data_IF_522057603324
#
_entry.id   IF_522057603324
#
_cell.length_a   1.000
_cell.length_b   1.000
_cell.length_c   1.000
_cell.angle_alpha   90.00
_cell.angle_beta   90.00
_cell.angle_gamma   90.00
#
_symmetry.space_group_name_H-M   'P 1'
#
loop_
_entity.id
_entity.type
_entity.pdbx_description
1 polymer ?
#
# COMPACT_ATOMS: atom_id res chain seq x y z
N UNK A 1 16.00 -45.28 -6.45
CA UNK A 1 15.93 -44.38 -4.77
C UNK A 1 16.19 -43.19 -4.92
N UNK A 2 17.49 -42.86 -5.36
CA UNK A 2 17.42 -41.03 -5.49
C UNK A 2 16.53 -40.55 -6.08
N UNK A 3 16.20 -41.45 -7.39
CA UNK A 3 15.27 -40.07 -8.54
C UNK A 3 13.60 -39.72 -7.79
N UNK A 4 12.92 -40.82 -6.81
CA UNK A 4 11.87 -40.99 -5.83
C UNK A 4 11.95 -40.04 -5.10
N UNK A 5 12.98 -39.81 -4.50
CA UNK A 5 13.33 -38.83 -3.42
C UNK A 5 13.32 -37.52 -3.88
N UNK A 6 14.05 -36.59 -5.21
CA UNK A 6 13.82 -35.70 -5.97
C UNK A 6 12.36 -35.68 -6.42
N UNK A 7 11.34 -36.24 -7.15
CA UNK A 7 10.21 -36.39 -7.23
C UNK A 7 9.43 -35.82 -5.89
N UNK A 8 9.91 -36.58 -5.21
CA UNK A 8 8.63 -36.12 -3.59
C UNK A 8 9.70 -34.93 -3.15
N UNK A 9 10.73 -34.13 -2.84
CA UNK A 9 11.08 -32.99 -2.92
C UNK A 9 10.42 -31.63 -3.74
N UNK A 10 10.48 -32.11 -5.11
CA UNK A 10 9.90 -30.97 -5.91
C UNK A 10 8.47 -31.25 -5.70
N UNK A 11 7.41 -32.51 -5.45
CA UNK A 11 6.71 -32.55 -5.25
C UNK A 11 5.81 -31.48 -3.82
N UNK A 12 6.25 -31.58 -2.94
CA UNK A 12 6.37 -31.02 -1.72
C UNK A 12 6.68 -29.29 -1.67
N UNK A 13 7.30 -29.30 -2.46
CA UNK A 13 8.22 -27.29 -2.83
C UNK A 13 6.71 -26.84 -3.31
N UNK A 14 6.58 -27.71 -4.70
CA UNK A 14 5.42 -27.15 -5.78
C UNK A 14 4.00 -26.76 -4.89
N UNK A 15 3.19 -28.17 -3.93
CA UNK A 15 2.30 -27.89 -3.15
C UNK A 15 2.15 -26.61 -1.88
N UNK A 16 3.89 -26.41 -1.44
CA UNK A 16 3.49 -25.34 -0.86
C UNK A 16 3.80 -23.95 -1.11
N UNK A 17 4.11 -23.79 -2.25
CA UNK A 17 4.29 -22.47 -3.10
C UNK A 17 3.00 -22.36 -3.81
N UNK A 18 2.14 -23.39 -4.21
CA UNK A 18 0.65 -23.33 -4.42
C UNK A 18 0.03 -22.76 -3.23
N UNK A 19 0.07 -23.69 -2.31
CA UNK A 19 -0.85 -23.43 -0.96
C UNK A 19 -0.47 -21.86 -0.28
N UNK A 20 0.89 -21.45 -0.68
CA UNK A 20 0.82 -19.99 -0.43
C UNK A 20 0.40 -18.91 -1.49
N UNK A 21 0.76 -19.55 -2.27
CA UNK A 21 -0.17 -18.79 -3.74
C UNK A 21 -1.63 -18.73 -3.74
N UNK A 22 -2.52 -19.55 -3.91
CA UNK A 22 -3.73 -19.62 -3.08
C UNK A 22 -4.42 -19.21 -1.68
N UNK A 23 -3.58 -18.79 -0.86
CA UNK A 23 -3.77 -18.40 0.56
C UNK A 23 -3.83 -16.60 0.33
N UNK A 24 -2.69 -16.36 -0.57
CA UNK A 24 -2.34 -15.21 -0.64
C UNK A 24 -3.62 -14.31 -1.92
N UNK A 25 -3.99 -15.46 -2.48
CA UNK A 25 -5.43 -15.16 -3.38
C UNK A 25 -6.19 -14.79 -2.81
N UNK A 26 -6.63 -16.03 -1.42
CA UNK A 26 -7.95 -16.14 -1.19
C UNK A 26 -8.06 -14.46 -0.15
N UNK A 27 -6.86 -14.00 0.50
CA UNK A 27 -6.74 -13.26 1.49
C UNK A 27 -7.10 -11.93 0.68
N UNK A 28 -6.69 -11.56 -0.69
CA UNK A 28 -6.77 -10.72 -1.68
C UNK A 28 -7.99 -10.18 -2.32
N UNK A 29 -8.81 -11.34 -2.25
CA UNK A 29 -10.42 -11.39 -2.70
C UNK A 29 -11.08 -11.05 -1.17
N UNK A 30 -10.96 -11.60 -0.02
CA UNK A 30 -11.35 -11.42 1.09
C UNK A 30 -11.10 -10.00 1.68
N UNK A 31 -10.07 -9.23 1.25
CA UNK A 31 -9.59 -8.21 1.95
C UNK A 31 -10.08 -6.85 0.63
N UNK A 32 -10.84 -7.21 -0.20
CA UNK A 32 -11.56 -6.65 -1.18
C UNK A 32 -10.47 -5.79 -1.83
N UNK A 33 -9.12 -6.13 -2.27
CA UNK A 33 -7.60 -5.35 -2.69
C UNK A 33 -8.30 -5.72 -4.25
N UNK A 34 -9.38 -6.54 -4.71
CA UNK A 34 -9.32 -6.85 -5.60
C UNK A 34 -9.91 -5.52 -6.41
N UNK A 35 -10.92 -4.85 -5.55
CA UNK A 35 -11.80 -3.46 -5.77
C UNK A 35 -10.82 -2.26 -6.14
N UNK A 36 -9.72 -2.29 -5.26
CA UNK A 36 -8.59 -1.53 -5.00
C UNK A 36 -7.81 -1.28 -6.43
N UNK A 37 -7.61 -2.44 -6.54
CA UNK A 37 -6.63 -2.82 -7.77
C UNK A 37 -7.39 -2.19 -9.08
N UNK A 38 -8.40 -2.33 -9.09
CA UNK A 38 -9.39 -2.41 -10.20
C UNK A 38 -9.39 -1.17 -10.38
N UNK A 39 -10.01 -0.26 -9.15
CA UNK A 39 -10.03 1.30 -9.12
C UNK A 39 -8.51 1.83 -9.65
N UNK A 40 -7.91 1.78 -8.94
CA UNK A 40 -5.94 1.82 -9.52
C UNK A 40 -5.94 1.88 -11.17
N UNK A 41 -6.24 0.35 -11.75
CA UNK A 41 -5.91 0.14 -12.67
C UNK A 41 -7.32 1.36 -13.82
N UNK A 42 -8.27 1.04 -13.22
CA UNK A 42 -9.53 2.00 -14.11
C UNK A 42 -8.77 3.90 -13.81
N UNK A 43 -8.13 4.29 -12.86
CA UNK A 43 -7.28 5.80 -12.83
C UNK A 43 -6.76 5.89 -13.72
N UNK A 44 -5.29 4.94 -13.77
CA UNK A 44 -4.09 4.29 -14.63
C UNK A 44 -4.91 4.58 -16.23
N UNK A 45 -6.13 4.07 -16.67
CA UNK A 45 -6.36 3.53 -17.77
C UNK A 45 -7.38 4.66 -18.27
N UNK A 46 -8.07 5.57 -17.47
CA UNK A 46 -9.03 6.40 -17.57
C UNK A 46 -8.00 8.32 -18.13
N UNK A 47 -6.84 8.18 -17.96
CA UNK A 47 -5.85 9.43 -17.97
C UNK A 47 -6.76 10.31 -16.90
N UNK A 48 -8.14 10.39 -16.00
CA UNK A 48 -8.66 11.15 -15.31
C UNK A 48 -8.31 11.65 -14.42
N UNK A 49 -7.01 12.28 -13.88
CA UNK A 49 -6.34 13.23 -13.05
C UNK A 49 -7.33 14.22 -13.12
N UNK A 50 -8.13 14.66 -12.21
CA UNK A 50 -8.87 16.04 -11.97
C UNK A 50 -7.26 16.98 -12.22
N UNK A 51 -7.45 17.98 -12.87
CA UNK A 51 -6.65 19.04 -12.75
C UNK A 51 -6.34 19.57 -11.67
N UNK A 52 -4.43 19.65 -10.87
CA UNK A 52 -4.37 19.87 -10.02
C UNK A 52 -4.63 20.91 -9.11
N UNK A 53 -5.49 21.01 -8.05
CA UNK A 53 -6.22 21.82 -7.51
C UNK A 53 -4.63 22.33 -6.86
N UNK A 54 -4.90 23.99 -6.93
CA UNK A 54 -3.98 24.67 -6.25
C UNK A 54 -2.80 23.84 -4.75
N UNK A 55 -1.56 23.74 -4.89
CA UNK A 55 -0.98 23.16 -3.95
C UNK A 55 -1.38 23.80 -2.78
N UNK A 56 -1.85 22.89 -1.78
CA UNK A 56 -2.09 23.16 -0.22
C UNK A 56 -1.09 23.54 0.11
N UNK A 57 -0.79 24.07 1.29
CA UNK A 57 -0.10 24.91 2.12
C UNK A 57 0.61 23.51 2.95
N UNK A 58 2.18 23.49 2.84
CA UNK A 58 2.72 22.63 3.39
C UNK A 58 2.18 21.96 4.83
N UNK A 59 1.92 23.12 5.44
CA UNK A 59 1.35 22.84 6.99
C UNK A 59 -0.08 22.23 7.28
N UNK A 60 -0.76 22.38 5.85
CA UNK A 60 -2.24 21.64 6.40
C UNK A 60 -1.75 20.10 5.83
N UNK A 61 -0.66 19.96 5.13
CA UNK A 61 -0.33 18.71 4.59
C UNK A 61 0.19 18.05 5.44
N UNK A 62 1.02 18.38 6.12
CA UNK A 62 1.52 17.75 7.72
C UNK A 62 0.54 18.14 9.07
N UNK A 63 -0.12 18.72 8.70
CA UNK A 63 -1.32 18.18 9.34
C UNK A 63 -1.91 17.10 9.44
N UNK A 64 -2.38 16.83 8.33
CA UNK A 64 -3.53 15.58 7.33
C UNK A 64 -2.58 14.58 7.86
N UNK A 65 -0.93 14.25 7.23
CA UNK A 65 -0.16 13.33 7.87
C UNK A 65 -0.23 12.74 9.61
N UNK A 66 -0.29 13.77 10.41
CA UNK A 66 -0.36 13.14 11.68
C UNK A 66 -1.41 12.99 11.75
N UNK A 67 -2.79 13.53 11.69
CA UNK A 67 -4.13 13.42 12.54
C UNK A 67 -4.70 11.83 11.15
N UNK A 68 -4.00 11.61 9.95
CA UNK A 68 -4.34 10.49 9.64
C UNK A 68 -3.29 9.20 9.59
N UNK A 69 -2.36 9.30 10.31
CA UNK A 69 -0.93 8.51 11.07
C UNK A 69 -1.96 8.25 12.43
N UNK A 70 -2.39 9.46 13.47
CA UNK A 70 -2.82 8.66 14.01
C UNK A 70 -4.08 8.46 14.38
N UNK A 71 -5.10 8.88 13.52
CA UNK A 71 -6.38 7.73 13.30
C UNK A 71 -5.96 6.05 12.79
N UNK A 72 -4.93 5.93 12.00
CA UNK A 72 -4.92 4.53 11.99
C UNK A 72 -4.35 3.82 13.05
N UNK A 73 -3.25 4.32 13.68
CA UNK A 73 -2.55 3.83 15.24
C UNK A 73 -3.85 3.75 16.12
N UNK A 74 -4.95 4.11 16.04
CA UNK A 74 -6.19 4.06 17.05
C UNK A 74 -7.25 3.40 16.10
N UNK A 75 -7.16 2.50 15.03
CA UNK A 75 -8.51 1.46 14.81
C UNK A 75 -8.11 -0.07 15.22
N UNK A 76 -9.31 -0.05 16.05
CA UNK A 76 -9.72 -0.97 16.88
C UNK A 76 -9.81 -2.06 16.41
N UNK A 77 -9.06 -3.11 17.10
CA UNK A 77 -9.05 -4.60 16.81
C UNK A 77 -10.18 -4.95 16.57
N UNK A 78 -10.62 -5.93 15.44
CA UNK A 78 -11.79 -5.70 14.92
C UNK A 78 -12.68 -5.32 14.40
N UNK A 79 -12.15 -3.88 14.05
CA UNK A 79 -12.65 -2.72 13.15
C UNK A 79 -12.76 -3.93 12.14
N UNK A 80 -13.85 -3.59 10.71
CA UNK A 80 -13.96 -3.80 9.43
C UNK A 80 -13.16 -3.70 8.66
N UNK A 81 -11.96 -4.57 8.02
CA UNK A 81 -11.11 -4.64 7.29
C UNK A 81 -11.47 -2.97 5.66
N UNK A 82 -12.49 -2.75 5.78
CA UNK A 82 -12.68 -1.92 4.57
C UNK A 82 -12.47 -0.78 5.34
N UNK A 83 -12.70 -0.06 6.37
CA UNK A 83 -12.91 0.72 7.50
C UNK A 83 -11.14 1.23 7.19
N UNK A 84 -10.18 -0.09 7.90
CA UNK A 84 -9.04 0.10 7.69
C UNK A 84 -8.24 0.16 6.87
N UNK A 85 -8.68 -0.38 5.65
CA UNK A 85 -8.10 -0.05 3.94
C UNK A 85 -8.60 0.90 4.18
N UNK A 86 -9.34 1.51 3.65
CA UNK A 86 -9.68 3.36 3.21
C UNK A 86 -9.14 4.31 3.86
N UNK A 87 -8.87 4.09 5.14
CA UNK A 87 -8.66 4.76 5.91
C UNK A 87 -6.23 5.04 5.66
N UNK A 88 -6.22 3.55 5.47
CA UNK A 88 -4.67 3.81 5.18
C UNK A 88 -4.48 3.87 3.51
N UNK A 89 -5.20 3.76 2.96
CA UNK A 89 -5.18 4.79 1.44
C UNK A 89 -5.51 6.16 1.56
N UNK A 90 -6.63 6.60 2.07
CA UNK A 90 -6.28 7.92 2.81
C UNK A 90 -4.60 8.60 3.20
N UNK A 91 -4.49 8.07 3.71
CA UNK A 91 -3.13 8.17 4.49
C UNK A 91 -1.72 8.18 3.00
N UNK A 92 -1.91 7.10 2.70
CA UNK A 92 -0.63 7.17 1.17
C UNK A 92 -1.40 7.99 0.37
N UNK A 93 -2.34 8.95 0.21
CA UNK A 93 -2.47 9.90 -0.61
C UNK A 93 -1.93 10.99 0.49
N UNK A 94 -2.30 11.30 1.13
CA UNK A 94 -2.03 12.70 1.58
C UNK A 94 -0.35 12.13 1.69
N UNK A 95 0.61 11.33 2.01
CA UNK A 95 2.02 11.03 2.17
C UNK A 95 2.44 11.29 0.12
N UNK A 96 1.67 10.59 -0.86
CA UNK A 96 1.73 11.25 -1.95
C UNK A 96 2.19 12.63 -2.39
N UNK A 97 1.02 13.57 -1.91
CA UNK A 97 0.83 15.08 -1.71
C UNK A 97 2.25 15.62 -1.53
N UNK A 98 2.41 14.96 0.20
CA UNK A 98 3.50 15.65 0.49
C UNK A 98 5.62 15.31 -0.07
N UNK A 99 5.06 13.99 -0.84
CA UNK A 99 6.22 13.87 -1.54
C UNK A 99 5.98 14.74 -2.35
N UNK A 100 5.48 15.29 -2.93
CA UNK A 100 5.17 16.14 -4.28
C UNK A 100 5.56 17.42 -4.07
N UNK A 101 4.82 18.02 -2.75
CA UNK A 101 5.43 19.50 -2.63
C UNK A 101 6.57 19.85 -2.23
N UNK A 102 7.51 18.46 -1.36
CA UNK A 102 8.99 18.74 -1.37
C UNK A 102 9.51 18.17 -2.82
N UNK A 103 9.36 17.91 -3.53
CA UNK A 103 10.23 17.28 -5.02
C UNK A 103 10.56 15.96 -4.59
N UNK A 104 10.05 14.99 -3.80
CA UNK A 104 10.11 13.39 -3.25
C UNK A 104 10.55 12.35 -3.96
N UNK A 105 11.01 11.60 -5.09
CA UNK A 105 11.12 10.70 -5.54
C UNK A 105 10.08 9.41 -4.92
N UNK A 106 9.09 9.14 -5.61
CA UNK A 106 8.09 8.21 -5.27
C UNK A 106 7.69 6.68 -5.94
N UNK A 107 7.25 5.40 -5.62
CA UNK A 107 6.72 4.98 -6.21
C UNK A 107 5.15 4.64 -5.78
N UNK A 108 4.64 5.20 -4.61
CA UNK A 108 3.46 4.79 -3.79
C UNK A 108 2.27 4.74 -4.65
N UNK A 109 2.44 5.41 -5.32
CA UNK A 109 0.67 5.27 -6.67
C UNK A 109 1.26 4.12 -7.46
N UNK A 110 2.00 3.65 -7.80
CA UNK A 110 2.33 3.16 -8.95
C UNK A 110 2.91 1.25 -8.24
N UNK A 111 3.09 0.85 -7.57
CA UNK A 111 3.52 -0.11 -6.70
C UNK A 111 2.16 -0.73 -6.11
N UNK A 112 1.71 -2.22 -7.19
CA UNK A 112 1.38 -2.89 -6.56
C UNK A 112 1.02 -2.79 -5.02
N UNK A 113 -0.48 -3.22 -4.68
CA UNK A 113 -0.84 -3.50 -3.12
C UNK A 113 -0.59 -5.24 -2.83
N UNK A 114 0.24 -4.69 -1.46
CA UNK A 114 0.93 -6.00 -0.98
C UNK A 114 2.01 -5.35 -0.16
N UNK A 115 2.95 -6.21 0.39
CA UNK A 115 4.02 -6.39 1.05
C UNK A 115 5.34 -5.03 -0.14
N UNK A 116 5.22 -5.26 -1.36
CA UNK A 116 6.14 -4.24 -1.90
C UNK A 116 5.60 -2.65 -1.70
N UNK A 117 4.20 -2.47 -1.59
CA UNK A 117 3.68 -1.31 -1.16
C UNK A 117 4.20 -0.45 0.36
N UNK A 118 3.76 -1.74 1.06
CA UNK A 118 4.13 -1.59 2.40
C UNK A 118 5.75 -0.84 2.84
N UNK A 119 6.91 -1.37 1.78
CA UNK A 119 7.87 -1.55 2.32
C UNK A 119 8.72 -0.22 1.31
N UNK A 120 7.50 0.38 -0.04
CA UNK A 120 7.90 1.62 -0.58
C UNK A 120 7.27 2.84 0.32
N UNK A 121 6.09 2.58 1.18
CA UNK A 121 5.91 3.30 2.18
C UNK A 121 6.52 3.76 3.41
N UNK A 122 6.79 2.60 3.99
CA UNK A 122 8.37 2.76 4.94
C UNK A 122 9.14 3.58 4.45
N UNK A 123 10.02 4.00 3.10
CA UNK A 123 11.25 4.21 2.49
C UNK A 123 10.36 6.05 2.03
N UNK A 124 9.20 5.88 1.61
CA UNK A 124 8.88 7.57 1.45
C UNK A 124 8.46 7.84 2.54
N UNK A 125 7.88 7.49 3.75
CA UNK A 125 7.97 8.26 5.40
C UNK A 125 9.25 8.29 5.62
N UNK A 126 10.03 7.35 5.69
CA UNK A 126 11.82 7.80 6.29
C UNK A 126 12.37 8.90 5.62
N UNK A 127 12.12 9.47 3.77
CA UNK A 127 12.37 10.47 3.41
C UNK A 127 11.48 11.80 3.58
N UNK A 128 10.69 11.29 4.06
CA UNK A 128 9.46 12.70 4.45
C UNK A 128 9.83 13.01 5.71
N UNK A 129 10.56 12.32 6.70
CA UNK A 129 11.05 12.61 8.13
C UNK A 129 12.22 13.18 7.76
N UNK A 130 12.95 12.68 6.84
CA UNK A 130 14.71 13.48 7.10
C UNK A 130 14.32 14.39 6.19
N UNK A 131 13.38 14.80 5.51
CA UNK A 131 12.71 16.07 4.79
C UNK A 131 12.22 17.00 6.21
N UNK A 132 12.23 16.36 7.13
CA UNK A 132 11.49 17.34 8.40
C UNK A 132 10.06 17.42 8.80
N UNK A 133 8.98 16.25 7.75
CA UNK A 133 7.93 15.83 8.22
C UNK A 133 8.12 15.21 9.50
N UNK A 134 6.96 15.52 10.72
CA UNK A 134 6.40 14.81 11.84
C UNK A 134 5.43 13.06 11.00
N UNK A 135 5.99 12.09 10.41
CA UNK A 135 5.80 10.44 10.19
C UNK A 135 5.23 9.78 11.08
N UNK A 136 4.86 8.38 10.69
CA UNK A 136 4.76 7.29 11.62
C UNK A 136 5.19 6.15 10.76
#
# INVERSE_FOLDING_TARGET
MMTSALLQLAGITAMLVGAFAALGLLFRLFSGQLVLDLRARRRAREGDVPAPAAPRPVEAVAADVRRLGRQLDTVPAGAPQVRRRGLQAAYDDVLTEAAALLALPHALGTVPHGFARDVERLRLQTALSDAGLVVR
#
